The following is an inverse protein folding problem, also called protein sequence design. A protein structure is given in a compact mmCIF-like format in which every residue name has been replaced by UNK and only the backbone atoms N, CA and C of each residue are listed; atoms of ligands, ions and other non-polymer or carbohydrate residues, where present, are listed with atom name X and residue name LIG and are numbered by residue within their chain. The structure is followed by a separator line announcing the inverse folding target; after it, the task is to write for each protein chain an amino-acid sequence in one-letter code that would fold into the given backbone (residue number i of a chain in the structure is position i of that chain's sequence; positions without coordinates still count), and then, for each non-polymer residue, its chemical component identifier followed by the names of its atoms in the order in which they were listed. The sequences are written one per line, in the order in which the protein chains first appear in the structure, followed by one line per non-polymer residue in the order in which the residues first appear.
data_IF_126024146324
#
_entry.id   IF_126024146324
#
_cell.length_a   1.000
_cell.length_b   1.000
_cell.length_c   1.000
_cell.angle_alpha   90.00
_cell.angle_beta   90.00
_cell.angle_gamma   90.00
#
_symmetry.space_group_name_H-M   'P 1'
#
loop_
_entity.id
_entity.type
_entity.pdbx_description
1 polymer ?
#
# COMPACT_ATOMS: atom_id res chain seq x y z
N UNK A 1 -4.21 -8.54 -2.02
CA UNK A 1 -4.33 -7.73 -1.27
C UNK A 1 -3.03 -6.97 -1.28
N UNK A 2 -1.50 -8.00 -0.40
CA UNK A 2 -0.43 -7.19 -0.33
C UNK A 2 0.23 -7.39 -1.94
N UNK A 3 0.07 -8.48 -2.25
CA UNK A 3 0.43 -8.33 -4.19
C UNK A 3 -0.33 -7.23 -5.04
N UNK A 4 -1.45 -7.01 -4.62
CA UNK A 4 -2.02 -6.26 -5.27
C UNK A 4 -1.49 -4.84 -5.37
N UNK A 5 -1.35 -4.34 -4.01
CA UNK A 5 -0.11 -3.35 -3.74
C UNK A 5 1.00 -2.96 -4.56
N UNK A 6 1.65 -4.14 -4.51
CA UNK A 6 3.31 -4.03 -4.86
C UNK A 6 2.43 -3.80 -6.39
N UNK A 7 1.99 -4.58 -7.06
CA UNK A 7 1.48 -4.20 -8.41
C UNK A 7 1.09 -3.13 -9.08
N UNK A 8 0.12 -2.05 -8.08
CA UNK A 8 -0.32 -1.15 -8.20
C UNK A 8 1.11 -0.05 -8.18
N UNK A 9 1.91 -0.16 -7.36
CA UNK A 9 3.11 0.32 -6.76
C UNK A 9 4.21 0.37 -7.91
N UNK A 10 4.63 -1.29 -8.66
CA UNK A 10 5.44 -0.79 -9.57
C UNK A 10 4.37 0.24 -10.76
N UNK A 11 3.49 -0.27 -11.67
CA UNK A 11 2.57 0.81 -12.51
C UNK A 11 3.25 1.78 -12.02
N UNK A 12 2.84 2.71 -11.48
CA UNK A 12 3.42 3.87 -11.01
C UNK A 12 5.31 3.85 -10.89
N UNK A 13 5.86 3.43 -10.91
CA UNK A 13 7.46 3.20 -10.59
C UNK A 13 7.93 3.46 -9.66
N UNK A 14 6.91 2.97 -8.28
CA UNK A 14 7.27 3.71 -7.15
C UNK A 14 8.53 2.81 -6.68
N UNK A 15 9.38 2.62 -5.21
CA UNK A 15 10.01 1.86 -4.44
C UNK A 15 8.78 2.11 -3.37
N UNK A 16 8.89 0.68 -2.46
CA UNK A 16 8.18 0.25 -1.41
C UNK A 16 8.76 1.90 -0.38
N UNK A 17 9.99 2.42 -0.36
CA UNK A 17 10.06 3.48 0.15
C UNK A 17 9.35 4.92 -0.69
N UNK A 18 9.18 4.79 -1.70
CA UNK A 18 8.46 6.05 -2.17
C UNK A 18 7.14 5.85 -1.55
N UNK A 19 6.44 4.97 -1.77
CA UNK A 19 5.16 4.85 -1.42
C UNK A 19 4.94 5.01 0.12
N UNK A 20 5.63 4.29 0.93
CA UNK A 20 5.69 4.85 2.53
C UNK A 20 5.65 6.01 2.55
N UNK A 21 6.67 6.80 2.04
CA UNK A 21 6.26 8.82 2.01
C UNK A 21 5.31 9.44 1.80
N UNK A 22 4.84 8.79 0.50
CA UNK A 22 3.47 9.34 -0.48
C UNK A 22 2.30 9.07 0.35
N UNK A 23 2.13 8.22 1.05
CA UNK A 23 1.01 7.96 2.01
C UNK A 23 1.15 7.88 3.14
N UNK A 24 2.14 8.79 3.66
CA UNK A 24 2.78 8.71 5.08
C UNK A 24 2.56 7.34 6.38
N UNK A 25 2.54 6.46 5.48
CA UNK A 25 2.50 5.00 6.23
C UNK A 25 4.53 4.68 6.78
N UNK A 26 4.54 4.18 7.61
CA UNK A 26 6.06 3.64 7.78
C UNK A 26 6.29 2.90 6.90
N UNK A 27 7.29 2.76 6.30
CA UNK A 27 8.24 1.72 6.03
C UNK A 27 8.29 0.30 6.23
N UNK A 28 8.48 -0.09 7.45
CA UNK A 28 8.21 -0.86 7.76
C UNK A 28 6.71 -1.51 7.98
N UNK A 29 5.73 -0.91 8.54
CA UNK A 29 4.31 -1.24 7.75
C UNK A 29 4.02 -1.81 6.52
N UNK A 30 4.41 -0.81 5.72
CA UNK A 30 4.02 -1.20 4.14
C UNK A 30 4.86 -2.49 3.52
N UNK A 31 6.21 -2.50 4.03
CA UNK A 31 7.22 -4.07 4.12
C UNK A 31 6.09 -4.95 4.16
N UNK A 32 5.45 -5.13 5.56
CA UNK A 32 5.01 -6.11 5.97
C UNK A 32 3.38 -6.52 5.41
N UNK A 33 3.02 -5.17 5.06
CA UNK A 33 1.93 -5.58 4.16
C UNK A 33 2.14 -6.15 2.89
N UNK A 34 2.89 -5.29 2.34
CA UNK A 34 3.65 -6.30 0.20
C UNK A 34 3.70 -7.50 0.47
N UNK A 35 4.69 -7.81 1.55
CA UNK A 35 5.23 -9.36 2.34
C UNK A 35 3.83 -10.53 2.95
N UNK A 36 2.59 -9.63 2.47
CA UNK A 36 1.26 -10.37 3.40
C UNK A 36 1.52 -10.73 4.99
N UNK A 37 2.33 -10.59 5.80
CA UNK A 37 2.82 -10.50 7.20
C UNK A 37 1.76 -9.78 7.93
N UNK A 38 1.02 -8.54 7.37
CA UNK A 38 0.12 -8.14 8.46
C UNK A 38 -1.02 -7.90 6.92
N UNK A 39 -2.08 -8.62 7.26
CA UNK A 39 -3.29 -8.57 6.55
C UNK A 39 -4.23 -7.64 6.97
N UNK A 40 -4.23 -7.47 8.20
CA UNK A 40 -5.33 -6.99 8.85
C UNK A 40 -5.03 -5.64 9.48
N UNK A 41 -4.78 -4.37 8.44
CA UNK A 41 -4.66 -3.11 8.64
C UNK A 41 -5.92 -2.05 8.94
N UNK A 42 -5.98 -0.88 9.64
CA UNK A 42 -7.13 -0.03 9.83
C UNK A 42 -7.40 0.92 8.45
N UNK A 43 -8.45 0.62 8.28
CA UNK A 43 -9.14 1.38 7.33
C UNK A 43 -8.48 2.61 7.19
N UNK A 44 -7.99 3.56 8.14
CA UNK A 44 -7.09 4.41 8.13
C UNK A 44 -5.97 4.65 6.83
N UNK A 45 -5.27 3.44 7.76
CA UNK A 45 -3.72 3.05 6.85
C UNK A 45 -4.40 2.53 5.50
N UNK A 46 -5.28 1.97 5.26
CA UNK A 46 -6.06 1.66 3.44
C UNK A 46 -5.83 2.65 2.94
N UNK A 47 -6.85 4.01 3.07
CA UNK A 47 -6.82 5.28 2.96
C UNK A 47 -6.03 5.91 2.50
N UNK A 48 -5.18 5.54 3.28
CA UNK A 48 -3.44 6.35 2.74
C UNK A 48 -2.87 5.76 1.58
N UNK A 49 -2.64 4.42 1.76
CA UNK A 49 -2.04 3.46 0.84
C UNK A 49 -2.87 3.69 -0.71
N UNK A 50 -4.27 3.82 -0.68
CA UNK A 50 -5.00 4.37 -1.77
C UNK A 50 -5.39 5.54 -2.38
N UNK A 51 -5.06 6.44 -1.35
CA UNK A 51 -4.95 7.85 -2.05
C UNK A 51 -3.47 8.16 -2.28
N UNK A 52 -2.23 7.44 -1.51
CA UNK A 52 -1.29 7.52 -2.88
C UNK A 52 -0.83 6.94 -4.12
N UNK A 53 -1.39 5.72 -3.90
CA UNK A 53 -1.70 4.95 -5.38
C UNK A 53 -2.84 5.54 -6.46
N UNK A 54 -3.66 6.47 -5.75
CA UNK A 54 -4.53 6.87 -7.04
C UNK A 54 -6.00 6.30 -6.82
N UNK A 55 -6.06 5.15 -6.36
CA UNK A 55 -6.85 4.16 -6.57
C UNK A 55 -8.13 4.12 -5.01
N UNK A 56 -9.31 3.40 -5.48
CA UNK A 56 -9.95 2.99 -4.42
C UNK A 56 -9.37 2.14 -3.52
N UNK A 57 -9.75 1.83 -1.92
CA UNK A 57 -9.71 0.79 -1.07
C UNK A 57 -10.13 -0.54 -1.63
N UNK A 58 -11.24 -0.94 -2.44
CA UNK A 58 -11.18 -1.85 -3.11
C UNK A 58 -10.35 -2.13 -4.02
N UNK A 59 -9.91 -1.27 -4.66
CA UNK A 59 -8.64 -1.82 -5.90
C UNK A 59 -7.40 -2.49 -4.94
N UNK A 60 -7.06 -2.26 -3.61
CA UNK A 60 -6.19 -2.92 -2.94
C UNK A 60 -6.56 -4.52 -2.19
N UNK A 61 -7.94 -4.26 -2.13
CA UNK A 61 -8.59 -5.64 -1.47
C UNK A 61 -8.91 -7.00 -3.17
N UNK A 62 -8.80 -6.47 -4.05
CA UNK A 62 -9.46 -7.39 -5.21
C UNK A 62 -8.29 -7.71 -5.76
#
# INVERSE_FOLDING_TARGET
MGDNIKKLRAKLNLTQDDLARKSDVKYTTLSKIESGVVTKQTVYIMAKIAKALGVSIEDLIN
#
